data_IF_759539191838
#
_entry.id   IF_759539191838
#
_cell.length_a   1.000
_cell.length_b   1.000
_cell.length_c   1.000
_cell.angle_alpha   90.00
_cell.angle_beta   90.00
_cell.angle_gamma   90.00
#
_symmetry.space_group_name_H-M   'P 1'
#
loop_
_entity.id
_entity.type
_entity.pdbx_description
1 polymer ?
#
# COMPACT_ATOMS: atom_id res chain seq x y z
N UNK A 1 -5.44 9.51 21.67
CA UNK A 1 -5.44 8.21 21.92
C UNK A 1 -4.93 7.27 20.66
N UNK A 2 -3.79 6.27 21.31
CA UNK A 2 -3.82 5.21 20.72
C UNK A 2 -4.58 4.11 19.94
N UNK A 3 -5.01 4.32 18.82
CA UNK A 3 -5.98 3.32 18.23
C UNK A 3 -5.09 2.07 18.07
N UNK A 4 -5.78 1.26 18.75
CA UNK A 4 -4.58 0.13 18.36
C UNK A 4 -4.92 -0.65 16.56
N UNK A 5 -4.01 -0.01 15.93
CA UNK A 5 -3.88 -0.90 14.83
C UNK A 5 -4.52 -1.99 14.01
N UNK A 6 -5.06 -2.41 13.39
CA UNK A 6 -5.32 -3.75 12.76
C UNK A 6 -4.43 -4.03 11.66
N UNK A 7 -3.24 -4.97 12.85
CA UNK A 7 -2.74 -5.14 11.98
C UNK A 7 -3.05 -6.46 10.94
N UNK A 8 -3.44 -7.08 11.27
CA UNK A 8 -4.06 -8.13 9.98
C UNK A 8 -4.74 -7.94 8.26
N UNK A 9 -5.89 -6.56 8.69
CA UNK A 9 -6.00 -5.90 7.52
C UNK A 9 -5.18 -5.13 7.41
N UNK A 10 -4.12 -4.66 7.51
CA UNK A 10 -2.73 -3.89 6.63
C UNK A 10 -2.06 -4.82 6.17
N UNK A 11 -1.84 -6.10 7.19
CA UNK A 11 -1.05 -7.09 6.50
C UNK A 11 -1.26 -7.71 5.08
N UNK A 12 -2.89 -8.01 5.42
CA UNK A 12 -3.58 -8.16 3.77
C UNK A 12 -3.53 -7.56 2.48
N UNK A 13 -3.44 -6.11 2.88
CA UNK A 13 -3.28 -4.41 1.96
C UNK A 13 -2.15 -4.62 1.69
N UNK A 14 -1.25 -4.90 2.45
CA UNK A 14 0.30 -5.05 1.53
C UNK A 14 0.58 -6.30 0.84
N UNK A 15 0.30 -7.12 1.47
CA UNK A 15 0.10 -8.31 0.13
C UNK A 15 -0.20 -8.33 -0.85
N UNK A 16 -1.49 -7.93 -1.39
CA UNK A 16 -1.92 -6.98 -2.07
C UNK A 16 -1.60 -5.95 -2.58
N UNK A 17 -0.89 -4.91 -2.46
CA UNK A 17 0.00 -4.21 -3.28
C UNK A 17 0.96 -5.09 -3.96
N UNK A 18 2.01 -5.60 -2.87
CA UNK A 18 3.65 -6.36 -3.43
C UNK A 18 3.06 -7.45 -4.82
N UNK A 19 1.36 -7.86 -4.32
CA UNK A 19 1.36 -8.44 -5.63
C UNK A 19 1.21 -7.75 -6.90
N UNK A 20 0.27 -6.19 -7.25
CA UNK A 20 -0.12 -5.77 -7.83
C UNK A 20 1.36 -5.00 -8.31
N UNK A 21 2.12 -4.95 -7.88
CA UNK A 21 3.20 -4.32 -8.05
C UNK A 21 4.53 -5.01 -8.96
N UNK A 22 4.21 -6.37 -8.29
CA UNK A 22 4.74 -7.42 -9.27
C UNK A 22 4.46 -7.31 -11.07
N UNK A 23 2.83 -7.18 -10.90
CA UNK A 23 2.39 -7.27 -12.01
C UNK A 23 2.62 -6.35 -12.83
N UNK A 24 2.53 -4.75 -12.02
CA UNK A 24 3.04 -3.80 -13.15
C UNK A 24 4.04 -3.80 -13.52
N UNK A 25 3.98 -3.92 -15.12
CA UNK A 25 5.22 -3.04 -15.73
C UNK A 25 5.51 -1.98 -15.89
N UNK A 26 6.89 -2.06 -15.75
CA UNK A 26 7.48 -0.48 -15.75
C UNK A 26 7.51 -0.50 -17.30
N UNK A 27 7.20 0.64 -17.56
CA UNK A 27 7.45 0.79 -19.66
C UNK A 27 8.93 0.77 -19.84
N UNK A 28 9.26 -0.49 -20.78
CA UNK A 28 10.51 -0.10 -21.20
C UNK A 28 11.52 1.26 -21.84
N UNK A 29 10.76 2.28 -21.54
CA UNK A 29 10.38 3.77 -22.51
C UNK A 29 10.62 4.14 -21.41
N UNK A 30 11.44 5.63 -21.12
CA UNK A 30 11.80 6.19 -19.71
C UNK A 30 10.16 7.32 -19.57
N UNK A 31 9.81 7.57 -20.87
CA UNK A 31 8.78 8.75 -20.94
C UNK A 31 7.11 7.92 -21.57
N UNK A 32 6.99 6.46 -21.52
CA UNK A 32 5.69 6.35 -21.65
C UNK A 32 5.14 6.12 -20.39
N UNK A 33 3.32 6.51 -20.28
CA UNK A 33 2.58 6.60 -18.76
C UNK A 33 2.46 5.07 -18.03
N UNK A 34 3.06 5.02 -16.78
CA UNK A 34 2.38 3.88 -16.38
C UNK A 34 0.85 3.48 -16.34
N UNK A 35 0.76 2.18 -16.46
CA UNK A 35 -0.33 1.95 -16.21
C UNK A 35 -0.78 2.45 -14.91
N UNK A 36 -2.34 2.56 -14.58
CA UNK A 36 -2.60 2.84 -13.25
C UNK A 36 -2.77 2.03 -12.75
N UNK A 37 -2.24 1.79 -11.53
CA UNK A 37 -2.70 0.38 -10.24
C UNK A 37 -3.60 0.83 -9.39
N UNK A 38 -5.20 0.30 -9.56
CA UNK A 38 -5.80 0.80 -8.64
C UNK A 38 -5.54 0.11 -7.05
N UNK A 39 -5.06 1.15 -6.42
CA UNK A 39 -5.16 0.48 -5.44
C UNK A 39 -6.40 -0.65 -4.22
N UNK A 40 -5.78 -1.09 -3.28
CA UNK A 40 -6.56 -2.34 -2.85
C UNK A 40 -7.85 -1.30 -2.10
N UNK A 41 -8.88 -2.05 -1.79
CA UNK A 41 -10.08 -1.73 -1.10
C UNK A 41 -9.99 -0.96 0.14
N UNK A 42 -10.48 0.38 0.46
CA UNK A 42 -9.82 1.13 1.49
C UNK A 42 -8.99 1.64 2.02
N UNK A 43 -8.11 1.29 0.82
CA UNK A 43 -6.79 2.43 0.95
C UNK A 43 -6.78 3.65 1.24
N UNK A 44 -7.49 4.49 0.67
CA UNK A 44 -8.13 5.81 0.48
C UNK A 44 -8.69 6.53 1.80
N UNK A 45 -9.22 5.50 2.69
CA UNK A 45 -9.64 5.73 4.20
C UNK A 45 -8.54 5.02 4.93
N UNK A 46 -7.06 5.09 5.38
CA UNK A 46 -6.28 4.98 5.51
C UNK A 46 -6.11 6.11 6.26
N UNK A 47 -5.47 6.16 8.05
CA UNK A 47 -4.88 6.68 9.15
C UNK A 47 -3.57 7.10 9.00
N UNK A 48 -3.12 8.32 8.66
CA UNK A 48 -1.39 8.47 8.68
C UNK A 48 -0.69 7.08 9.54
N UNK A 49 -1.09 6.35 10.79
CA UNK A 49 -0.58 5.40 11.73
C UNK A 49 -0.56 4.75 10.56
N UNK A 50 -1.81 3.97 9.74
CA UNK A 50 -1.64 2.67 8.94
C UNK A 50 -0.84 3.15 7.44
N UNK A 51 -0.95 4.01 6.93
CA UNK A 51 0.32 4.33 5.60
C UNK A 51 1.56 4.37 6.13
N UNK A 52 2.02 4.83 7.45
CA UNK A 52 3.30 4.65 7.76
C UNK A 52 3.54 3.00 8.23
N UNK A 53 2.65 2.79 8.83
CA UNK A 53 3.03 0.74 8.76
C UNK A 53 3.07 0.08 7.28
N UNK A 54 2.51 0.64 6.36
CA UNK A 54 2.29 -0.05 4.65
C UNK A 54 3.40 0.07 4.54
N UNK A 55 3.60 2.17 4.06
CA UNK A 55 4.55 2.38 3.98
C UNK A 55 6.12 2.25 4.20
N UNK A 56 6.14 1.72 5.41
CA UNK A 56 7.59 1.42 6.27
C UNK A 56 7.90 0.48 7.06
N UNK A 57 6.70 -0.54 7.17
CA UNK A 57 6.90 -1.64 8.20
C UNK A 57 6.99 -1.07 9.54
N UNK A 58 7.12 0.18 9.73
CA UNK A 58 6.94 0.85 11.53
C UNK A 58 6.04 0.15 11.72
N UNK A 59 5.88 -0.24 13.06
CA UNK A 59 4.51 -0.30 13.80
C UNK A 59 4.62 1.67 14.83
N UNK A 60 3.79 2.24 14.41
CA UNK A 60 3.81 3.66 15.61
C UNK A 60 3.53 3.59 16.68
N UNK A 61 4.31 4.10 17.61
CA UNK A 61 4.20 4.02 19.30
C UNK A 61 2.87 4.39 19.93
#
# INVERSE_FOLDING_TARGET
MKKELDYEKLDRMRAEIDEASKKTKAPDVEDMPLEPIEPPEGFFELTDEEITYLAFGIKPE
#
